data_IF_158922849490
#
_entry.id   IF_158922849490
#
_cell.length_a   1.000
_cell.length_b   1.000
_cell.length_c   1.000
_cell.angle_alpha   90.00
_cell.angle_beta   90.00
_cell.angle_gamma   90.00
#
_symmetry.space_group_name_H-M   'P 1'
#
loop_
_entity.id
_entity.type
_entity.pdbx_description
1 polymer ?
#
# COMPACT_ATOMS: atom_id res chain seq x y z
N UNK A 1 -40.69 24.09 10.35
CA UNK A 1 -39.02 23.82 10.85
C UNK A 1 -38.54 24.68 11.71
N UNK A 2 -38.13 24.53 13.07
CA UNK A 2 -37.44 25.39 13.62
C UNK A 2 -36.28 25.32 13.71
N UNK A 3 -35.59 26.60 13.33
CA UNK A 3 -33.58 25.83 12.81
C UNK A 3 -32.94 26.84 14.37
N UNK A 4 -32.60 25.04 15.08
CA UNK A 4 -31.84 25.19 16.45
C UNK A 4 -30.83 25.76 16.15
N UNK A 5 -29.96 27.38 16.59
CA UNK A 5 -28.61 27.84 16.78
C UNK A 5 -27.67 26.99 17.50
N UNK A 6 -27.03 26.65 16.83
CA UNK A 6 -25.67 25.82 17.71
C UNK A 6 -24.87 26.99 17.85
N UNK A 7 -24.10 27.09 18.83
CA UNK A 7 -22.84 28.09 19.77
C UNK A 7 -21.59 27.42 19.57
N UNK A 8 -20.68 26.86 18.92
CA UNK A 8 -19.45 26.55 19.36
C UNK A 8 -18.71 27.30 19.78
N UNK A 9 -17.86 27.61 21.01
CA UNK A 9 -17.01 28.28 21.14
C UNK A 9 -15.21 27.47 21.97
N UNK A 10 -14.55 28.14 21.09
CA UNK A 10 -13.18 27.11 20.91
C UNK A 10 -12.03 28.27 22.49
N UNK A 11 -12.04 27.37 22.84
CA UNK A 11 -11.18 27.87 24.30
C UNK A 11 -9.83 27.54 23.79
N UNK A 12 -8.57 28.51 23.15
CA UNK A 12 -6.98 28.46 23.12
C UNK A 12 -6.52 28.37 24.22
N UNK A 13 -7.15 28.80 25.66
CA UNK A 13 -6.00 28.65 26.52
C UNK A 13 -6.23 27.69 27.24
N UNK A 14 -6.92 26.70 26.95
CA UNK A 14 -7.58 25.03 27.23
C UNK A 14 -6.25 24.37 26.95
N UNK A 15 -5.13 23.70 26.75
CA UNK A 15 -3.97 22.96 25.94
C UNK A 15 -4.42 21.71 27.22
N UNK A 16 -4.42 20.33 26.27
CA UNK A 16 -4.18 19.04 26.85
C UNK A 16 -3.24 18.42 26.22
N UNK A 17 -2.71 17.29 26.85
CA UNK A 17 -2.18 16.59 26.60
C UNK A 17 -2.68 15.47 24.99
N UNK A 18 -2.05 15.52 23.80
CA UNK A 18 -2.70 14.96 22.59
C UNK A 18 -1.38 13.86 22.46
N UNK A 19 -2.17 12.21 22.48
CA UNK A 19 -1.19 11.57 21.60
C UNK A 19 -1.41 11.09 20.45
N UNK A 20 -0.56 11.64 19.57
CA UNK A 20 -1.15 11.40 18.33
C UNK A 20 -0.30 10.32 17.44
N UNK A 21 -1.09 9.50 16.76
CA UNK A 21 -0.99 8.46 16.17
C UNK A 21 -1.29 8.27 15.15
N UNK A 22 -1.32 9.57 14.23
CA UNK A 22 -2.07 9.45 12.50
C UNK A 22 -0.67 9.66 12.22
N UNK A 23 0.58 9.68 12.32
CA UNK A 23 1.48 9.10 11.93
C UNK A 23 2.02 7.85 11.50
N UNK A 24 1.39 6.83 12.42
CA UNK A 24 1.83 5.41 12.41
C UNK A 24 1.43 4.50 11.47
N UNK A 25 0.32 4.81 10.39
CA UNK A 25 0.46 3.74 9.28
C UNK A 25 -0.14 4.82 8.49
N UNK A 26 0.09 4.83 6.78
CA UNK A 26 -0.68 5.05 5.83
C UNK A 26 -1.18 4.22 4.95
N UNK A 27 -2.44 3.97 4.34
CA UNK A 27 -2.95 3.34 3.33
C UNK A 27 -2.39 3.85 1.17
N UNK A 28 -1.85 3.00 0.83
CA UNK A 28 -1.62 3.46 -0.19
C UNK A 28 -1.89 3.09 -1.45
N UNK A 29 -3.28 2.29 -1.16
CA UNK A 29 -3.49 1.63 -2.68
C UNK A 29 -3.33 0.20 -3.22
N UNK A 30 -3.36 0.19 -4.27
CA UNK A 30 -2.55 -1.28 -4.94
C UNK A 30 -1.13 -1.00 -4.56
N UNK A 31 -0.57 -2.35 -4.55
CA UNK A 31 1.18 -2.26 -4.39
C UNK A 31 1.45 -1.94 -5.93
N UNK A 32 0.78 -2.41 -6.16
CA UNK A 32 1.90 -2.12 -7.53
C UNK A 32 2.05 -0.52 -8.64
N UNK A 33 1.14 0.27 -7.53
CA UNK A 33 1.39 1.75 -7.70
C UNK A 33 3.11 2.41 -7.27
N UNK A 34 3.43 1.43 -6.87
CA UNK A 34 4.85 1.90 -5.92
C UNK A 34 6.31 1.42 -7.05
N UNK A 35 5.65 0.98 -8.25
CA UNK A 35 6.24 0.46 -9.97
C UNK A 35 6.52 1.94 -10.30
N UNK A 36 5.64 3.10 -9.90
CA UNK A 36 5.66 4.16 -11.10
C UNK A 36 6.06 5.37 -10.09
N UNK A 37 7.01 6.03 -11.20
CA UNK A 37 8.19 7.10 -10.56
C UNK A 37 7.36 8.25 -9.92
N UNK A 38 6.10 8.32 -10.79
CA UNK A 38 5.43 9.63 -10.21
C UNK A 38 4.86 9.63 -8.73
N UNK A 39 4.35 8.20 -8.39
CA UNK A 39 3.66 7.78 -7.02
C UNK A 39 4.79 7.89 -5.55
N UNK A 40 6.17 7.28 -6.70
CA UNK A 40 7.33 7.53 -5.53
C UNK A 40 7.64 8.76 -5.17
N UNK A 41 7.37 10.04 -6.15
CA UNK A 41 7.89 11.39 -6.03
C UNK A 41 7.12 12.12 -5.17
N UNK A 42 5.49 11.49 -4.96
CA UNK A 42 4.40 11.89 -4.28
C UNK A 42 5.04 10.97 -2.76
N UNK A 43 5.21 9.96 -2.80
CA UNK A 43 5.26 9.34 -1.28
C UNK A 43 6.75 10.13 -0.49
N UNK A 44 7.70 10.63 -1.31
CA UNK A 44 8.84 11.48 -0.92
C UNK A 44 7.83 12.68 -0.34
N UNK A 45 7.22 13.20 -0.89
CA UNK A 45 6.59 14.33 -0.30
C UNK A 45 6.19 14.28 0.95
N UNK A 46 5.01 13.29 0.70
CA UNK A 46 4.36 12.44 2.19
C UNK A 46 5.21 12.35 3.24
N UNK A 47 6.30 11.57 2.70
CA UNK A 47 7.20 11.62 3.97
C UNK A 47 7.87 12.84 4.55
N UNK A 48 8.44 13.40 3.39
CA UNK A 48 9.20 14.77 4.44
C UNK A 48 8.18 15.85 4.83
N UNK A 49 6.61 15.72 5.13
CA UNK A 49 6.21 16.40 5.19
C UNK A 49 4.83 15.87 6.56
N UNK A 50 5.32 14.58 6.86
CA UNK A 50 4.21 13.75 7.87
C UNK A 50 5.16 12.97 8.23
N UNK A 51 6.12 12.32 7.70
CA UNK A 51 6.74 10.98 7.82
C UNK A 51 5.84 9.78 9.14
N UNK A 52 4.88 9.21 8.01
CA UNK A 52 4.66 7.57 8.55
C UNK A 52 5.35 6.68 8.88
N UNK A 53 5.50 5.94 9.67
CA UNK A 53 6.23 4.75 10.12
C UNK A 53 6.30 3.46 9.13
N UNK A 54 4.92 3.04 8.73
CA UNK A 54 4.55 2.00 8.29
C UNK A 54 3.56 2.66 6.75
N UNK A 55 3.60 1.81 5.92
CA UNK A 55 2.85 1.75 4.78
C UNK A 55 1.99 0.77 4.41
N UNK A 56 0.74 0.43 4.22
CA UNK A 56 -0.20 -0.75 3.98
C UNK A 56 -0.84 -0.42 2.60
N UNK A 57 -0.27 -1.42 1.67
CA UNK A 57 -0.92 -1.88 0.23
C UNK A 57 -1.70 -3.04 -0.10
N UNK A 58 -2.66 -2.93 -0.76
CA UNK A 58 -3.40 -3.90 -1.07
C UNK A 58 -2.75 -4.58 -2.47
N UNK A 59 -3.42 -6.01 -2.80
CA UNK A 59 -3.21 -6.88 -3.92
C UNK A 59 -1.71 -7.04 -4.19
N UNK A 60 -1.14 -7.50 -2.88
CA UNK A 60 0.46 -7.87 -2.92
C UNK A 60 0.82 -9.08 -3.82
N UNK A 61 -0.17 -10.21 -4.05
CA UNK A 61 -0.46 -11.41 -4.87
C UNK A 61 -1.17 -11.04 -6.35
N UNK A 62 -1.86 -9.86 -6.84
CA UNK A 62 -2.42 -9.62 -8.16
C UNK A 62 -0.99 -10.28 -9.14
N UNK A 63 -1.63 -10.24 -10.14
CA UNK A 63 -0.94 -10.53 -11.30
C UNK A 63 -0.41 -9.72 -11.94
N UNK A 64 -0.56 -8.38 -11.70
CA UNK A 64 0.51 -7.31 -11.72
C UNK A 64 1.63 -7.22 -11.20
N UNK A 65 1.82 -7.69 -10.08
CA UNK A 65 3.17 -8.04 -8.82
C UNK A 65 3.92 -9.49 -9.25
N UNK A 66 3.13 -9.91 -10.56
CA UNK A 66 3.61 -11.02 -11.26
C UNK A 66 4.65 -12.03 -10.49
N UNK A 67 4.25 -12.45 -9.20
CA UNK A 67 4.76 -13.17 -8.30
C UNK A 67 4.30 -14.71 -8.61
N UNK A 68 3.51 -14.98 -9.02
CA UNK A 68 3.21 -16.08 -9.23
C UNK A 68 2.58 -16.12 -10.91
N UNK A 69 3.90 -17.02 -11.96
CA UNK A 69 3.68 -17.29 -12.92
C UNK A 69 3.30 -19.08 -13.44
N UNK A 70 2.39 -18.99 -14.49
CA UNK A 70 1.46 -19.88 -14.79
C UNK A 70 2.07 -20.28 -16.58
N UNK A 71 2.90 -21.23 -17.04
CA UNK A 71 3.53 -21.06 -18.11
C UNK A 71 3.01 -22.43 -18.82
N UNK A 72 2.03 -22.70 -19.99
CA UNK A 72 1.63 -23.83 -20.65
C UNK A 72 2.74 -23.65 -21.91
N UNK A 73 3.28 -25.25 -21.92
CA UNK A 73 3.89 -25.42 -23.59
C UNK A 73 3.22 -25.67 -24.47
N UNK A 74 2.77 -25.09 -25.33
CA UNK A 74 2.17 -24.87 -26.06
C UNK A 74 1.78 -26.59 -27.06
N UNK A 75 2.79 -27.19 -27.30
CA UNK A 75 3.48 -28.33 -28.08
C UNK A 75 3.09 -29.50 -26.90
N UNK A 76 3.36 -29.01 -25.84
CA UNK A 76 3.42 -30.49 -25.06
C UNK A 76 1.88 -30.67 -23.95
N UNK A 77 1.75 -29.53 -23.91
CA UNK A 77 0.35 -29.36 -22.82
C UNK A 77 1.30 -29.43 -21.50
N UNK A 78 2.85 -29.48 -21.09
CA UNK A 78 3.03 -29.20 -19.94
C UNK A 78 3.04 -27.88 -19.30
N UNK A 79 2.82 -28.08 -18.02
CA UNK A 79 2.61 -26.56 -17.21
C UNK A 79 3.47 -26.32 -16.27
N UNK A 80 3.69 -25.11 -16.35
CA UNK A 80 5.26 -24.86 -15.30
C UNK A 80 5.12 -23.61 -14.30
N UNK A 81 4.89 -23.89 -12.94
CA UNK A 81 5.24 -22.70 -12.32
C UNK A 81 6.47 -21.76 -11.88
N UNK A 82 6.30 -21.00 -12.00
CA UNK A 82 7.52 -20.14 -11.71
C UNK A 82 7.10 -19.03 -10.57
N UNK A 83 8.21 -18.73 -9.77
CA UNK A 83 7.89 -17.59 -8.55
C UNK A 83 8.78 -16.17 -8.93
N UNK A 84 8.17 -14.84 -9.08
CA UNK A 84 9.33 -14.38 -9.22
C UNK A 84 8.97 -13.04 -8.19
N UNK A 85 9.79 -12.83 -7.87
CA UNK A 85 9.96 -11.46 -6.24
C UNK A 85 10.56 -10.42 -7.02
N UNK A 86 10.99 -10.15 -8.70
CA UNK A 86 11.93 -9.24 -8.86
C UNK A 86 10.79 -7.06 -8.26
N UNK A 87 9.47 -7.37 -8.38
CA UNK A 87 8.95 -6.43 -8.43
C UNK A 87 8.37 -6.01 -6.77
N UNK A 88 8.15 -6.86 -6.01
CA UNK A 88 7.68 -7.20 -4.50
C UNK A 88 9.18 -6.50 -3.51
N UNK A 89 10.13 -6.88 -4.55
CA UNK A 89 11.44 -6.66 -4.14
C UNK A 89 12.25 -5.10 -4.00
N UNK A 90 11.55 -4.63 -5.51
CA UNK A 90 11.45 -3.23 -5.92
C UNK A 90 10.99 -2.52 -4.92
N UNK A 91 9.53 -2.88 -4.86
CA UNK A 91 8.10 -2.54 -3.86
C UNK A 91 9.13 -2.02 -2.69
N UNK A 92 9.16 -3.29 -1.83
CA UNK A 92 9.80 -2.89 -0.56
C UNK A 92 11.16 -2.19 -0.10
N UNK A 93 11.84 -2.15 -1.20
CA UNK A 93 13.26 -1.42 -1.34
C UNK A 93 13.04 0.20 -0.80
N UNK A 94 12.08 0.04 -1.93
CA UNK A 94 11.61 1.43 -2.11
C UNK A 94 11.05 2.49 -1.00
N UNK A 95 10.05 1.38 -0.30
CA UNK A 95 9.49 2.06 0.83
C UNK A 95 10.62 1.97 2.16
N UNK A 96 11.50 1.09 2.42
CA UNK A 96 12.60 1.01 3.49
C UNK A 96 13.35 1.95 2.69
N UNK A 97 13.96 2.89 1.85
CA UNK A 97 14.66 3.72 1.44
C UNK A 97 14.54 4.82 2.10
N UNK A 98 12.38 5.06 2.11
CA UNK A 98 11.62 6.20 2.58
C UNK A 98 11.29 5.91 3.79
N UNK A 99 12.27 5.09 4.93
CA UNK A 99 11.94 4.97 5.94
C UNK A 99 10.53 4.12 6.49
N UNK A 100 9.58 4.16 5.36
CA UNK A 100 8.34 3.30 5.93
C UNK A 100 8.65 1.98 5.84
N UNK A 101 8.25 1.13 6.84
CA UNK A 101 7.97 -0.40 7.33
C UNK A 101 6.33 -0.90 6.56
N UNK A 102 6.87 -1.53 5.72
CA UNK A 102 5.30 -2.37 4.86
C UNK A 102 4.50 -3.13 6.29
N UNK A 103 3.38 -2.65 5.99
CA UNK A 103 2.17 -3.86 6.73
C UNK A 103 1.47 -4.11 5.49
N UNK A 104 1.73 -5.44 5.64
CA UNK A 104 1.77 -6.30 4.83
C UNK A 104 -0.22 -7.02 4.30
N UNK A 105 -0.54 -6.93 3.60
CA UNK A 105 -1.67 -7.92 3.21
C UNK A 105 -1.52 -8.75 2.32
N UNK A 106 -1.74 -9.97 2.92
CA UNK A 106 -1.60 -11.09 1.92
C UNK A 106 -2.56 -11.45 1.14
N UNK A 107 -3.06 -11.14 0.12
CA UNK A 107 -3.71 -10.62 -1.02
C UNK A 107 -3.55 -10.17 -2.23
N UNK A 108 -3.98 -10.21 -3.11
CA UNK A 108 -5.23 -10.99 -3.54
C UNK A 108 -4.93 -12.16 -4.09
N UNK A 109 -5.67 -13.68 -4.22
CA UNK A 109 -5.26 -14.68 -4.69
C UNK A 109 -4.84 -14.04 -6.29
N UNK A 110 -3.73 -14.75 -6.63
CA UNK A 110 -3.56 -14.37 -8.60
C UNK A 110 -4.89 -15.14 -9.48
N UNK A 111 -5.11 -13.99 -10.50
CA UNK A 111 -6.26 -15.11 -11.05
C UNK A 111 -5.80 -16.31 -11.43
N UNK A 112 -4.26 -16.39 -12.65
CA UNK A 112 -4.13 -17.76 -12.68
C UNK A 112 -3.97 -19.12 -11.95
N UNK A 113 -4.15 -18.85 -10.53
CA UNK A 113 -4.34 -19.68 -9.43
C UNK A 113 -6.36 -20.20 -9.50
N UNK A 114 -6.80 -19.25 -9.82
CA UNK A 114 -8.26 -19.27 -10.03
C UNK A 114 -8.80 -20.81 -11.24
N UNK A 115 -9.65 -21.56 -10.33
CA UNK A 115 -9.66 -23.12 -10.72
C UNK A 115 -11.07 -23.03 -11.90
N UNK A 116 -11.73 -21.78 -12.35
CA UNK A 116 -12.61 -21.92 -13.12
C UNK A 116 -13.30 -20.12 -13.35
#
# INVERSE_FOLDING_TARGET
>A
MEMKNLKITIDNSKKVSFNNNVDFCVGTGRMGLALQAEYLRQLDLVQKYIGFKHIRGHGLFCDDMAIYQKRTDQKTGEETIEYNYTYIDMVMDSYLERGLEPFLELGFMPYKMASG
#
